data_IF_584469734721
#
_entry.id   IF_584469734721
#
_cell.length_a   1.000
_cell.length_b   1.000
_cell.length_c   1.000
_cell.angle_alpha   90.00
_cell.angle_beta   90.00
_cell.angle_gamma   90.00
#
_symmetry.space_group_name_H-M   'P 1'
#
loop_
_entity.id
_entity.type
_entity.pdbx_description
1 polymer ?
#
# COMPACT_ATOMS: atom_id res chain seq x y z
N UNK A 1 24.42 10.40 -6.05
CA UNK A 1 24.40 10.30 -4.68
C UNK A 1 23.11 11.32 -4.25
N UNK A 2 22.80 12.70 -5.31
CA UNK A 2 21.87 13.20 -4.89
C UNK A 2 20.56 13.22 -5.69
N UNK A 3 20.74 12.81 -6.80
CA UNK A 3 19.56 12.77 -8.02
C UNK A 3 19.48 10.91 -7.30
N UNK A 4 19.88 9.81 -7.30
CA UNK A 4 19.66 8.57 -7.19
C UNK A 4 18.77 9.04 -5.72
N UNK A 5 18.74 9.89 -5.47
CA UNK A 5 18.28 9.17 -3.44
C UNK A 5 17.12 10.06 -3.30
N UNK A 6 17.13 10.89 -4.36
CA UNK A 6 15.85 11.75 -5.07
C UNK A 6 14.81 10.94 -5.45
N UNK A 7 15.60 10.51 -6.60
CA UNK A 7 14.99 9.43 -7.71
C UNK A 7 14.23 8.48 -6.56
N UNK A 8 15.12 7.70 -5.82
CA UNK A 8 14.68 6.55 -4.85
C UNK A 8 13.29 7.08 -4.10
N UNK A 9 13.44 8.31 -3.39
CA UNK A 9 12.14 8.99 -2.64
C UNK A 9 10.94 9.33 -3.31
N UNK A 10 11.14 9.78 -4.79
CA UNK A 10 10.50 9.78 -5.48
C UNK A 10 9.40 8.55 -5.72
N UNK A 11 10.26 7.26 -6.42
CA UNK A 11 9.99 6.19 -6.75
C UNK A 11 9.03 5.23 -5.79
N UNK A 12 9.57 5.36 -4.53
CA UNK A 12 8.43 5.50 -3.25
C UNK A 12 7.20 5.80 -2.95
N UNK A 13 7.00 7.12 -3.11
CA UNK A 13 5.58 7.58 -2.62
C UNK A 13 5.24 7.69 -4.44
N UNK A 14 5.21 7.17 -5.44
CA UNK A 14 4.74 7.03 -6.39
C UNK A 14 4.10 6.05 -6.41
N UNK A 15 4.49 5.09 -6.09
CA UNK A 15 4.38 3.65 -6.31
C UNK A 15 3.77 3.36 -4.63
N UNK A 16 3.73 3.82 -3.76
CA UNK A 16 3.39 3.43 -2.57
C UNK A 16 1.83 3.03 -2.63
N UNK A 17 1.09 2.98 -3.79
CA UNK A 17 -0.16 2.59 -4.01
C UNK A 17 -0.27 1.64 -5.06
N UNK A 18 0.78 1.37 -5.73
CA UNK A 18 1.14 0.08 -6.90
C UNK A 18 2.40 -0.80 -6.11
N UNK A 19 1.83 -2.23 -6.42
CA UNK A 19 2.61 -2.94 -6.52
C UNK A 19 3.20 -3.76 -7.71
N UNK A 20 4.74 -4.03 -7.79
CA UNK A 20 4.71 -4.85 -8.61
C UNK A 20 6.11 -5.78 -8.39
N UNK A 21 6.01 -7.03 -8.87
CA UNK A 21 6.81 -8.10 -7.96
C UNK A 21 8.02 -7.96 -8.29
N UNK A 22 8.93 -7.00 -9.27
CA UNK A 22 9.89 -6.16 -9.00
C UNK A 22 10.52 -5.14 -8.41
N UNK A 23 9.49 -4.47 -7.92
CA UNK A 23 9.77 -3.41 -7.18
C UNK A 23 10.65 -3.67 -5.98
N UNK A 24 11.28 -4.77 -5.34
CA UNK A 24 11.72 -5.25 -4.58
C UNK A 24 13.38 -4.93 -4.94
N UNK A 25 13.64 -5.85 -6.21
CA UNK A 25 14.91 -5.80 -7.19
C UNK A 25 15.25 -4.31 -7.80
N UNK A 26 14.15 -2.78 -7.90
CA UNK A 26 14.22 -1.81 -8.66
C UNK A 26 14.95 -1.07 -6.86
N UNK A 27 14.07 -1.14 -6.26
CA UNK A 27 14.99 -0.42 -4.52
C UNK A 27 15.61 -0.64 -4.99
N UNK A 28 16.41 -2.03 -4.64
CA UNK A 28 17.53 -2.55 -4.96
C UNK A 28 18.80 -2.32 -4.42
N UNK A 29 18.41 -2.30 -6.13
CA UNK A 29 19.95 -1.32 -7.44
C UNK A 29 19.51 0.12 -7.54
N UNK A 30 18.46 1.05 -7.17
CA UNK A 30 18.61 2.31 -6.60
C UNK A 30 19.61 2.89 -5.12
N UNK A 31 19.54 2.02 -3.76
CA UNK A 31 19.92 2.21 -2.63
C UNK A 31 21.22 1.94 -2.65
N UNK A 32 21.60 0.64 -3.64
CA UNK A 32 23.41 0.03 -3.80
C UNK A 32 23.87 1.31 -4.94
N UNK A 33 22.97 2.16 -5.63
CA UNK A 33 23.65 3.31 -6.40
C UNK A 33 23.87 4.45 -5.16
N UNK A 34 22.97 4.51 -5.12
CA UNK A 34 22.85 5.64 -3.58
C UNK A 34 24.01 5.59 -2.74
N UNK A 35 23.85 4.61 -1.82
CA UNK A 35 25.43 4.42 -0.87
C UNK A 35 26.89 4.04 -1.79
N UNK A 36 26.61 3.56 -2.74
CA UNK A 36 28.64 3.88 -3.50
C UNK A 36 28.34 4.97 -3.81
N UNK A 37 27.23 6.03 -4.08
CA UNK A 37 27.96 7.54 -4.15
C UNK A 37 28.54 8.01 -2.75
N UNK A 38 27.45 8.01 -1.97
CA UNK A 38 27.72 8.45 -0.24
C UNK A 38 29.04 7.81 -0.31
N UNK A 39 29.29 6.71 -0.14
CA UNK A 39 31.17 5.77 0.29
C UNK A 39 31.79 7.45 -0.49
N UNK A 40 31.71 7.07 -2.02
CA UNK A 40 32.71 8.20 -2.28
C UNK A 40 32.73 9.57 -1.88
N UNK A 41 31.59 9.84 -2.00
CA UNK A 41 31.52 11.33 -1.14
C UNK A 41 31.88 11.50 0.10
N UNK A 42 31.99 10.75 1.52
CA UNK A 42 32.47 10.83 2.81
C UNK A 42 34.05 10.48 2.28
N UNK A 43 34.82 9.67 1.68
CA UNK A 43 36.35 9.47 1.97
C UNK A 43 36.44 10.77 1.15
N UNK A 44 35.91 11.05 -0.01
CA UNK A 44 36.32 12.48 -0.63
C UNK A 44 36.30 13.86 0.67
N UNK A 45 34.77 14.10 1.68
CA UNK A 45 35.25 15.56 2.20
C UNK A 45 35.92 15.02 3.75
N UNK A 46 36.34 13.54 3.80
CA UNK A 46 37.42 13.43 4.75
C UNK A 46 38.45 13.19 4.63
N UNK A 47 38.97 13.53 3.09
CA UNK A 47 40.52 14.09 2.34
C UNK A 47 40.34 15.12 2.43
N UNK A 48 39.33 16.41 2.08
CA UNK A 48 39.59 17.57 1.83
C UNK A 48 39.51 17.99 3.19
N UNK A 49 38.42 17.60 4.02
CA UNK A 49 38.90 18.10 5.73
C UNK A 49 40.45 17.95 6.42
N UNK A 50 41.06 16.76 6.17
CA UNK A 50 42.39 16.47 6.57
C UNK A 50 43.22 18.19 5.72
N UNK A 51 42.81 18.37 5.05
CA UNK A 51 43.60 19.40 3.98
C UNK A 51 43.37 20.86 4.76
N UNK A 52 42.09 21.14 4.61
CA UNK A 52 41.36 22.46 4.59
C UNK A 52 40.80 22.85 6.19
N UNK A 53 41.04 21.41 7.26
CA UNK A 53 40.07 21.72 8.57
C UNK A 53 39.14 21.98 8.78
N UNK A 54 38.06 22.51 7.70
CA UNK A 54 36.74 23.07 7.38
C UNK A 54 35.41 22.34 7.67
N UNK A 55 34.63 22.36 8.44
CA UNK A 55 33.25 21.84 8.36
C UNK A 55 32.72 21.73 7.23
N UNK A 56 32.52 22.83 6.29
CA UNK A 56 31.78 23.05 5.45
C UNK A 56 32.21 21.81 4.18
N UNK A 57 33.39 21.23 4.41
CA UNK A 57 33.72 19.97 3.12
C UNK A 57 32.60 18.99 3.32
N UNK A 58 32.00 18.85 4.55
CA UNK A 58 31.05 17.69 5.13
C UNK A 58 29.15 18.49 4.78
N UNK A 59 29.62 19.55 3.94
CA UNK A 59 27.88 20.26 3.18
C UNK A 59 27.16 18.78 2.41
N UNK A 60 28.34 18.00 1.35
CA UNK A 60 27.43 17.11 1.03
C UNK A 60 27.33 15.76 1.42
N UNK A 61 27.83 15.16 2.45
CA UNK A 61 27.57 14.53 3.20
C UNK A 61 26.73 14.80 4.34
N UNK A 62 26.03 15.70 4.87
CA UNK A 62 24.60 15.93 5.62
C UNK A 62 23.62 16.49 4.60
N UNK A 63 23.70 16.54 3.24
CA UNK A 63 22.73 16.39 2.14
C UNK A 63 22.37 15.02 2.03
N UNK A 64 23.73 13.74 1.83
CA UNK A 64 22.79 12.38 1.53
C UNK A 64 22.44 12.10 3.29
N UNK A 65 22.84 12.44 3.90
CA UNK A 65 22.42 12.19 5.73
C UNK A 65 21.02 12.91 6.07
N UNK A 66 20.38 13.91 4.79
CA UNK A 66 18.60 14.32 5.26
C UNK A 66 18.29 13.11 4.17
N UNK A 67 18.75 13.07 3.27
CA UNK A 67 18.18 12.02 2.12
C UNK A 67 17.84 10.85 2.85
N UNK A 68 18.44 10.02 3.37
CA UNK A 68 18.77 8.94 4.16
C UNK A 68 17.23 9.26 5.08
N UNK A 69 17.08 10.53 6.34
CA UNK A 69 16.35 10.79 6.86
C UNK A 69 15.20 10.84 6.23
N UNK A 70 15.00 11.34 5.28
CA UNK A 70 13.88 11.68 4.50
C UNK A 70 13.11 10.23 4.28
N UNK A 71 14.19 9.32 3.64
CA UNK A 71 13.84 8.03 3.27
C UNK A 71 12.94 7.20 4.32
N UNK A 72 13.66 7.16 5.30
CA UNK A 72 13.03 6.53 6.92
C UNK A 72 11.81 7.02 6.89
N UNK A 73 11.32 8.60 7.30
CA UNK A 73 10.28 9.46 7.59
C UNK A 73 8.99 8.57 6.70
N UNK A 74 9.76 8.75 5.14
CA UNK A 74 8.63 8.02 4.13
C UNK A 74 8.28 6.41 4.52
N UNK A 75 9.32 5.64 4.89
CA UNK A 75 9.12 4.08 5.03
C UNK A 75 8.38 4.32 6.63
N UNK A 76 8.20 4.93 7.22
CA UNK A 76 7.57 5.09 9.04
C UNK A 76 6.40 5.51 8.34
N UNK A 77 5.63 6.48 7.85
CA UNK A 77 4.67 7.11 7.31
C UNK A 77 3.68 6.19 6.65
N UNK A 78 4.55 5.47 5.89
CA UNK A 78 3.48 4.24 4.76
C UNK A 78 3.43 3.03 5.52
N UNK A 79 4.31 2.67 6.41
CA UNK A 79 4.12 1.60 7.15
C UNK A 79 3.09 1.87 8.47
N UNK A 80 2.95 3.10 9.54
CA UNK A 80 2.50 3.70 9.92
C UNK A 80 0.66 3.58 9.23
N UNK A 81 0.36 3.68 8.07
CA UNK A 81 -0.47 4.36 7.79
C UNK A 81 -1.58 2.92 7.40
N UNK A 82 -0.95 2.10 7.29
CA UNK A 82 -1.78 0.49 7.79
C UNK A 82 -1.50 -0.53 8.55
N UNK A 83 -0.95 0.34 9.61
CA UNK A 83 -0.74 -0.59 10.90
C UNK A 83 -2.03 -0.74 11.53
N UNK A 84 -2.85 -0.05 11.30
CA UNK A 84 -4.28 -0.75 12.42
C UNK A 84 -4.31 -1.95 11.93
N UNK A 85 -4.73 -2.97 13.38
CA UNK A 85 -5.78 -4.17 13.55
C UNK A 85 -7.04 -4.32 12.01
N UNK A 86 -6.71 -5.62 11.24
CA UNK A 86 -7.47 -6.16 10.44
C UNK A 86 -8.33 -6.50 11.17
N UNK A 87 -9.67 -6.58 11.08
CA UNK A 87 -11.21 -7.11 11.40
C UNK A 87 -11.81 -7.82 10.71
N UNK A 88 -11.77 -7.69 9.34
CA UNK A 88 -12.95 -8.01 8.52
C UNK A 88 -11.56 -8.30 6.91
N UNK A 89 -11.68 -9.28 6.52
CA UNK A 89 -11.04 -9.68 5.45
C UNK A 89 -11.95 -10.29 4.56
N UNK A 90 -12.30 -9.76 2.93
CA UNK A 90 -12.80 -10.81 2.14
C UNK A 90 -12.04 -10.52 0.91
N UNK A 91 -11.91 -11.55 0.23
CA UNK A 91 -11.24 -11.72 -0.97
C UNK A 91 -11.84 -12.32 -2.37
N UNK A 92 -12.33 -12.01 -2.93
CA UNK A 92 -12.38 -12.57 -4.25
C UNK A 92 -11.25 -13.20 -5.11
N UNK A 93 -11.44 -14.32 -5.60
CA UNK A 93 -10.71 -15.25 -6.68
C UNK A 93 -10.59 -15.20 -7.95
N UNK A 94 -10.48 -14.66 -9.23
CA UNK A 94 -10.90 -14.87 -10.13
C UNK A 94 -9.88 -15.54 -10.96
N UNK A 95 -9.15 -16.72 -10.43
CA UNK A 95 -7.75 -17.34 -10.89
C UNK A 95 -6.86 -16.48 -11.35
N UNK A 96 -7.15 -15.24 -11.92
CA UNK A 96 -5.43 -14.86 -12.59
C UNK A 96 -5.54 -13.21 -12.08
N UNK A 97 -6.62 -12.86 -11.82
CA UNK A 97 -6.91 -11.68 -10.89
C UNK A 97 -7.65 -11.48 -9.68
N UNK A 98 -7.83 -10.96 -8.66
CA UNK A 98 -8.19 -10.99 -7.56
C UNK A 98 -8.01 -9.68 -7.15
N UNK A 99 -9.45 -10.07 -6.24
CA UNK A 99 -9.84 -9.05 -5.66
C UNK A 99 -10.37 -8.53 -4.07
N UNK A 100 -9.08 -7.85 -3.14
CA UNK A 100 -9.05 -7.85 -1.71
C UNK A 100 -9.75 -6.81 -1.12
N UNK A 101 -10.72 -6.80 0.34
CA UNK A 101 -11.10 -6.12 1.17
C UNK A 101 -10.78 -6.66 2.25
N UNK A 102 -9.79 -5.18 2.81
CA UNK A 102 -9.37 -5.72 4.54
C UNK A 102 -10.35 -4.14 4.73
N UNK A 103 -10.87 -4.50 5.80
CA UNK A 103 -11.82 -3.18 6.67
C UNK A 103 -10.54 -3.40 8.30
N UNK A 104 -10.16 -2.27 8.68
CA UNK A 104 -9.29 -2.09 10.16
C UNK A 104 -9.97 -1.35 11.24
N UNK A 105 -9.31 -1.90 12.25
CA UNK A 105 -10.29 -1.48 13.43
C UNK A 105 -10.41 0.30 13.69
N UNK A 106 -9.39 1.20 12.85
CA UNK A 106 -9.37 2.88 12.96
C UNK A 106 -10.20 3.11 12.33
N UNK A 107 -11.21 2.41 11.33
CA UNK A 107 -12.14 2.75 10.04
C UNK A 107 -11.70 3.26 8.67
N UNK A 108 -10.19 2.68 8.51
CA UNK A 108 -9.82 2.80 7.38
C UNK A 108 -10.23 1.08 6.64
N UNK A 109 -9.84 1.41 5.19
CA UNK A 109 -10.21 0.27 4.61
C UNK A 109 -8.74 0.24 3.55
N UNK A 110 -8.59 -1.13 3.12
CA UNK A 110 -7.65 -0.70 2.01
C UNK A 110 -8.42 -2.31 0.97
N UNK A 111 -8.32 -1.86 -0.33
CA UNK A 111 -9.21 -2.33 -1.55
C UNK A 111 -7.98 -2.64 -2.26
N UNK A 112 -7.37 -4.19 -3.04
CA UNK A 112 -6.85 -4.55 -3.73
C UNK A 112 -7.25 -4.52 -4.78
N UNK A 113 -6.83 -4.43 -6.39
CA UNK A 113 -6.98 -5.07 -7.12
C UNK A 113 -5.61 -5.15 -8.10
N UNK A 114 -5.80 -6.17 -8.17
CA UNK A 114 -4.78 -7.06 -9.45
C UNK A 114 -4.42 -8.33 -9.66
N UNK A 115 -3.31 -8.79 -10.17
CA UNK A 115 -2.95 -9.76 -10.33
C UNK A 115 -1.59 -10.87 -9.97
N UNK A 116 -0.80 -11.33 -9.65
CA UNK A 116 0.11 -12.02 -8.74
C UNK A 116 1.11 -11.32 -9.53
N UNK A 117 1.14 -10.92 -10.34
CA UNK A 117 1.97 -9.60 -10.76
C UNK A 117 1.99 -8.21 -10.70
N UNK A 118 1.24 -7.75 -10.28
CA UNK A 118 1.22 -6.49 -9.92
C UNK A 118 -0.50 -6.44 -9.30
N UNK A 119 -0.42 -5.53 -8.69
CA UNK A 119 -2.04 -4.71 -7.52
C UNK A 119 -1.60 -3.67 -7.44
N UNK A 120 -2.60 -2.60 -7.84
CA UNK A 120 -3.26 -1.61 -7.45
C UNK A 120 -4.06 -1.03 -6.23
N UNK A 121 -3.61 -0.38 -5.47
CA UNK A 121 -4.32 -0.22 -3.36
C UNK A 121 -4.58 1.20 -3.67
N UNK A 122 -6.17 0.72 -2.71
CA UNK A 122 -7.12 2.16 -3.01
C UNK A 122 -7.49 1.96 -1.43
N UNK A 123 -6.81 2.94 -0.82
CA UNK A 123 -7.64 3.31 0.60
C UNK A 123 -8.26 4.27 1.17
N UNK A 124 -8.98 4.60 2.40
CA UNK A 124 -10.18 5.37 2.47
C UNK A 124 -10.94 4.43 3.66
N UNK A 125 -12.00 5.25 4.16
CA UNK A 125 -12.30 5.24 5.33
C UNK A 125 -13.89 4.44 5.42
N UNK A 126 -14.26 4.17 6.16
CA UNK A 126 -15.78 2.87 6.25
C UNK A 126 -15.98 2.90 7.64
N UNK A 127 -17.64 2.54 7.55
CA UNK A 127 -18.47 2.52 8.91
C UNK A 127 -19.22 1.31 8.85
N UNK A 128 -19.21 0.49 9.63
CA UNK A 128 -20.09 -0.78 10.01
C UNK A 128 -21.48 -0.51 11.05
N UNK A 129 -22.06 -0.69 10.37
CA UNK A 129 -23.46 -0.58 11.09
C UNK A 129 -24.56 -2.03 11.10
N UNK A 130 -24.23 -2.50 11.56
CA UNK A 130 -25.39 -4.26 11.87
C UNK A 130 -24.37 -5.46 10.32
N UNK A 131 -24.99 -5.05 9.49
CA UNK A 131 -24.80 -6.41 8.47
C UNK A 131 -23.95 -5.10 7.44
N UNK A 132 -24.30 -4.01 7.60
CA UNK A 132 -24.18 -2.84 6.42
C UNK A 132 -22.77 -2.10 6.23
N UNK A 133 -21.80 -2.19 5.32
CA UNK A 133 -20.16 -1.64 5.01
C UNK A 133 -20.22 -0.01 4.88
N UNK A 134 -20.15 0.89 4.91
CA UNK A 134 -20.63 2.52 4.33
C UNK A 134 -18.95 2.79 3.94
N UNK A 135 -18.73 2.72 2.68
CA UNK A 135 -17.65 3.30 2.44
C UNK A 135 -17.33 5.03 1.53
N UNK A 136 -16.43 5.55 1.92
CA UNK A 136 -16.22 7.01 1.54
C UNK A 136 -16.10 7.28 0.44
N UNK A 137 -16.21 6.24 -0.43
CA UNK A 137 -16.15 6.38 -2.20
C UNK A 137 -17.16 5.65 -2.76
N UNK A 138 -17.72 6.55 -3.62
CA UNK A 138 -18.67 5.32 -4.48
C UNK A 138 -18.40 4.72 -5.56
N UNK A 139 -17.27 4.67 -5.94
CA UNK A 139 -16.17 4.15 -7.31
C UNK A 139 -15.13 3.67 -6.58
N UNK A 140 -14.39 2.57 -7.12
CA UNK A 140 -13.18 2.21 -6.42
C UNK A 140 -12.50 1.17 -7.80
N UNK A 141 -11.76 1.78 -8.65
CA UNK A 141 -11.15 0.90 -9.89
C UNK A 141 -12.07 0.49 -10.22
N UNK A 142 -13.08 0.80 -11.16
CA UNK A 142 -14.32 0.24 -11.85
C UNK A 142 -15.04 -1.46 -11.15
N UNK A 143 -14.00 -1.95 -9.78
CA UNK A 143 -14.60 -3.20 -9.15
C UNK A 143 -16.12 -2.69 -8.45
N UNK A 144 -15.97 -1.88 -7.65
CA UNK A 144 -16.89 -1.80 -6.80
C UNK A 144 -16.98 0.23 -7.09
N UNK A 145 -18.79 -0.15 -7.12
CA UNK A 145 -20.03 0.96 -8.00
C UNK A 145 -20.60 1.13 -7.40
N UNK A 146 -20.47 1.33 -5.75
CA UNK A 146 -21.24 1.83 -4.89
C UNK A 146 -20.50 1.95 -3.14
N UNK A 147 -21.15 2.81 -3.01
CA UNK A 147 -20.69 3.19 -1.01
C UNK A 147 -21.09 1.96 -0.60
N UNK A 148 -22.20 1.36 -0.31
CA UNK A 148 -22.42 0.33 0.31
C UNK A 148 -22.46 -1.03 -0.11
N UNK A 149 -21.96 -1.46 1.21
CA UNK A 149 -22.01 -3.22 0.66
C UNK A 149 -22.96 -4.20 1.75
N UNK A 150 -23.26 -5.14 1.94
CA UNK A 150 -23.75 -5.82 2.56
C UNK A 150 -23.06 -7.24 3.12
N UNK A 151 -22.48 -7.37 4.70
CA UNK A 151 -22.47 -9.05 4.53
C UNK A 151 -24.04 -9.63 5.08
N UNK A 152 -23.90 -10.87 3.69
CA UNK A 152 -24.95 -12.04 3.60
C UNK A 152 -24.35 -12.82 3.53
N UNK A 153 -24.98 -14.41 4.30
CA UNK A 153 -25.49 -15.80 4.37
C UNK A 153 -25.65 -16.28 2.85
N UNK A 154 -24.19 -17.00 2.18
CA UNK A 154 -24.95 -17.91 0.60
C UNK A 154 -24.88 -19.27 1.75
N UNK A 155 -25.74 -19.96 0.63
CA UNK A 155 -25.87 -21.06 0.93
C UNK A 155 -25.20 -22.30 0.10
N UNK A 156 -24.39 -21.92 -0.57
CA UNK A 156 -23.30 -22.60 -1.24
C UNK A 156 -22.35 -22.36 -0.41
N UNK A 157 -21.52 -23.39 0.31
CA UNK A 157 -20.47 -23.38 0.98
C UNK A 157 -18.79 -22.79 0.25
N UNK A 158 -18.75 -21.60 0.26
CA UNK A 158 -17.51 -21.83 -0.65
C UNK A 158 -16.04 -21.70 0.11
N UNK A 159 -15.02 -22.63 0.25
CA UNK A 159 -14.12 -23.25 0.87
C UNK A 159 -14.47 -23.07 2.34
N UNK A 160 -15.30 -23.58 2.69
CA UNK A 160 -15.61 -23.74 4.13
C UNK A 160 -16.48 -22.41 5.19
N UNK A 161 -16.50 -21.16 4.03
CA UNK A 161 -17.07 -20.49 4.11
C UNK A 161 -18.27 -19.86 3.77
N UNK A 162 -19.51 -19.33 4.57
CA UNK A 162 -20.75 -19.11 4.05
C UNK A 162 -21.29 -17.66 4.05
N UNK A 163 -20.18 -16.79 4.42
CA UNK A 163 -20.53 -15.73 4.59
C UNK A 163 -19.64 -14.43 3.78
N UNK A 164 -20.63 -13.90 3.00
CA UNK A 164 -19.77 -12.85 1.46
C UNK A 164 -20.06 -11.37 2.04
N UNK A 165 -19.10 -10.76 1.18
CA UNK A 165 -20.04 -9.08 1.45
C UNK A 165 -19.95 -9.26 -0.43
N UNK A 166 -21.33 -8.38 -0.89
CA UNK A 166 -21.74 -8.10 -1.41
C UNK A 166 -22.25 -6.49 -1.76
N UNK A 167 -21.81 -6.25 -3.17
CA UNK A 167 -22.14 -4.78 -3.80
C UNK A 167 -23.88 -4.62 -3.64
N UNK A 168 -24.70 -3.18 -2.89
CA UNK A 168 -25.60 -3.07 -2.66
C UNK A 168 -26.34 -1.78 -3.43
N UNK A 169 -27.57 -1.80 -4.01
CA UNK A 169 -27.97 -0.15 -4.44
C UNK A 169 -28.18 0.38 -3.09
N UNK A 170 -29.53 1.57 -3.06
CA UNK A 170 -29.77 2.12 -1.60
C UNK A 170 -30.92 1.72 -1.76
N UNK A 171 -31.61 0.90 -2.58
CA UNK A 171 -32.88 0.03 -1.68
C UNK A 171 -32.76 -1.41 -0.99
N UNK A 172 -31.45 -1.16 -1.02
CA UNK A 172 -30.79 -2.75 -0.57
C UNK A 172 -30.54 -4.26 -1.40
N UNK A 173 -31.05 -3.68 -2.30
CA UNK A 173 -30.78 -4.60 -3.53
C UNK A 173 -29.11 -5.27 -4.17
N UNK A 174 -29.14 -6.53 -4.04
CA UNK A 174 -27.74 -6.76 -4.37
C UNK A 174 -27.76 -6.01 -6.39
N UNK A 175 -26.15 -5.56 -6.07
CA UNK A 175 -25.78 -4.95 -7.49
C UNK A 175 -25.64 -6.17 -8.15
N UNK A 176 -26.63 -6.64 -9.39
CA UNK A 176 -26.68 -8.37 -10.17
C UNK A 176 -25.96 -8.26 -10.97
N UNK A 177 -25.22 -7.00 -11.97
CA UNK A 177 -24.69 -7.10 -12.84
C UNK A 177 -23.11 -6.90 -12.93
N UNK A 178 -22.61 -8.10 -12.91
CA UNK A 178 -21.26 -8.16 -13.05
C UNK A 178 -19.98 -8.15 -12.35
N UNK A 179 -20.57 -8.17 -10.54
CA UNK A 179 -19.53 -7.99 -9.64
C UNK A 179 -19.59 -9.45 -8.72
N UNK A 180 -18.30 -9.84 -8.63
CA UNK A 180 -18.03 -10.88 -7.85
C UNK A 180 -18.37 -10.59 -6.17
N UNK A 181 -18.46 -11.77 -5.38
CA UNK A 181 -18.76 -11.77 -4.26
C UNK A 181 -17.31 -11.83 -2.96
N UNK A 182 -17.16 -11.21 -2.55
CA UNK A 182 -15.95 -10.93 -2.32
C UNK A 182 -16.06 -12.36 -0.11
N UNK A 183 -15.53 -13.37 -0.61
CA UNK A 183 -15.37 -14.12 0.18
C UNK A 183 -15.14 -13.86 1.81
N UNK A 184 -15.80 -13.86 3.32
CA UNK A 184 -15.18 -13.55 3.82
C UNK A 184 -14.18 -14.82 4.70
N UNK A 185 -13.13 -14.07 4.69
CA UNK A 185 -11.58 -14.63 5.13
C UNK A 185 -11.64 -13.90 6.95
N UNK A 186 -12.18 -15.11 7.46
CA UNK A 186 -11.80 -14.39 9.42
C UNK A 186 -10.80 -15.58 9.80
N UNK A 187 -9.39 -14.79 8.98
CA UNK A 187 -7.91 -15.85 9.33
C UNK A 187 -7.69 -14.18 10.31
N UNK A 188 -7.27 -14.43 11.28
CA UNK A 188 -6.78 -14.12 12.91
C UNK A 188 -5.73 -13.99 12.54
N UNK A 189 -5.16 -13.51 12.00
CA UNK A 189 -3.43 -12.91 12.19
C UNK A 189 -2.85 -12.43 12.99
#
# INVERSE_FOLDING_TARGET
MILSGLYYLYFTYVNANEFFIFDGFVYFVLILVFFIFFGFTLKNNLIRYHKDKSMKNFIPTFIGGFIIFGVLVVIFYLWYRDSSEVILQANYDGDINGYSFEFRKDGSYLFENGSVLGRSQFRGKYKIKDSLIFLDKNEIDNVVKTNQLAIRYISENINGKNKVIVQIDKKHNRIEDKYFDFVINIDKR
#
